data_IF_080478536649
#
_entry.id   IF_080478536649
#
_cell.length_a   1.000
_cell.length_b   1.000
_cell.length_c   1.000
_cell.angle_alpha   90.00
_cell.angle_beta   90.00
_cell.angle_gamma   90.00
#
_symmetry.space_group_name_H-M   'P 1'
#
loop_
_entity.id
_entity.type
_entity.pdbx_description
1 polymer ?
#
# COMPACT_ATOMS: atom_id res chain seq x y z
N UNK A 1 -21.91 14.20 5.31
CA UNK A 1 -20.32 13.97 5.47
C UNK A 1 -19.84 12.41 4.74
N UNK A 2 -20.76 11.56 5.13
CA UNK A 2 -20.28 10.56 5.11
C UNK A 2 -21.02 9.95 3.61
N UNK A 3 -22.08 10.37 3.13
CA UNK A 3 -22.85 10.58 1.52
C UNK A 3 -21.90 10.64 0.43
N UNK A 4 -21.47 12.11 1.23
CA UNK A 4 -20.42 12.98 -0.02
C UNK A 4 -19.11 12.37 -0.46
N UNK A 5 -18.43 11.13 0.72
CA UNK A 5 -17.31 10.86 0.22
C UNK A 5 -18.07 9.80 -0.62
N UNK A 6 -18.64 9.27 -0.69
CA UNK A 6 -19.50 7.90 -1.44
C UNK A 6 -19.87 8.21 -2.36
N UNK A 7 -20.24 8.92 -3.14
CA UNK A 7 -20.62 9.85 -4.24
C UNK A 7 -19.85 10.03 -4.94
N UNK A 8 -18.55 10.72 -4.74
CA UNK A 8 -17.62 11.00 -5.41
C UNK A 8 -16.21 9.88 -5.44
N UNK A 9 -16.23 8.94 -4.24
CA UNK A 9 -15.87 7.50 -4.37
C UNK A 9 -15.91 6.59 -5.93
N UNK A 10 -17.40 6.48 -5.94
CA UNK A 10 -18.19 5.83 -7.13
C UNK A 10 -17.88 6.35 -8.58
N UNK A 11 -18.35 7.84 -8.59
CA UNK A 11 -17.90 8.22 -10.30
C UNK A 11 -16.17 8.19 -9.99
N UNK A 12 -15.76 8.21 -8.85
CA UNK A 12 -14.06 7.94 -10.03
C UNK A 12 -13.56 7.05 -9.88
N UNK A 13 -14.47 5.57 -9.68
CA UNK A 13 -14.21 4.08 -9.75
C UNK A 13 -14.92 3.69 -10.69
N UNK A 14 -16.03 4.88 -11.46
CA UNK A 14 -16.90 4.49 -12.59
C UNK A 14 -16.06 4.14 -13.93
N UNK A 15 -16.04 6.10 -13.62
CA UNK A 15 -15.11 6.84 -14.99
C UNK A 15 -13.04 6.08 -15.28
N UNK A 16 -12.80 5.93 -14.24
CA UNK A 16 -11.74 4.91 -13.49
C UNK A 16 -11.53 3.47 -14.65
N UNK A 17 -12.62 2.81 -14.99
CA UNK A 17 -13.06 1.39 -15.78
C UNK A 17 -13.24 1.97 -17.32
N UNK A 18 -13.01 2.96 -17.93
CA UNK A 18 -13.57 3.27 -19.09
C UNK A 18 -12.28 3.13 -19.69
N UNK A 19 -11.93 2.91 -20.77
CA UNK A 19 -10.87 2.25 -21.81
C UNK A 19 -10.17 3.52 -21.99
N UNK A 20 -8.61 3.39 -21.91
CA UNK A 20 -7.94 4.73 -22.36
C UNK A 20 -7.48 5.87 -20.61
N UNK A 21 -8.71 5.41 -19.83
CA UNK A 21 -8.39 6.06 -18.29
C UNK A 21 -7.09 5.84 -17.81
N UNK A 22 -6.46 5.77 -17.43
CA UNK A 22 -5.51 6.03 -15.87
C UNK A 22 -5.82 6.29 -14.49
N UNK A 23 -6.92 7.47 -14.30
CA UNK A 23 -6.95 8.02 -13.46
C UNK A 23 -8.08 9.11 -13.42
N UNK A 24 -8.98 9.03 -12.30
CA UNK A 24 -10.21 9.76 -12.41
C UNK A 24 -10.57 10.66 -11.13
N UNK A 25 -10.50 11.98 -11.46
CA UNK A 25 -10.71 12.42 -9.98
C UNK A 25 -12.09 13.84 -10.05
N UNK A 26 -12.88 13.34 -9.46
CA UNK A 26 -14.26 14.21 -8.72
C UNK A 26 -13.81 15.16 -8.37
N UNK A 27 -14.50 16.79 -8.43
CA UNK A 27 -14.65 17.29 -6.80
C UNK A 27 -16.10 18.13 -6.53
N UNK A 28 -16.53 17.91 -5.92
CA UNK A 28 -17.69 18.42 -5.53
C UNK A 28 -17.79 20.00 -4.83
N UNK A 29 -18.68 20.46 -5.17
CA UNK A 29 -18.48 22.25 -4.17
C UNK A 29 -19.43 21.49 -2.71
N UNK A 30 -19.93 22.25 -1.71
CA UNK A 30 -20.42 22.17 -0.67
C UNK A 30 -22.02 22.03 -0.43
N UNK A 31 -22.30 22.06 -1.92
CA UNK A 31 -23.69 21.61 -2.41
C UNK A 31 -23.69 20.36 -2.94
N UNK A 32 -22.47 19.42 -2.94
CA UNK A 32 -22.80 18.21 -3.53
C UNK A 32 -23.00 17.86 -5.19
N UNK A 33 -22.68 18.96 -5.65
CA UNK A 33 -22.94 19.69 -7.31
C UNK A 33 -21.59 19.44 -7.68
N UNK A 34 -21.10 18.65 -8.44
CA UNK A 34 -19.94 18.42 -9.55
C UNK A 34 -19.37 19.82 -9.95
N UNK A 35 -18.37 20.20 -9.79
CA UNK A 35 -17.29 21.13 -10.37
C UNK A 35 -16.64 20.79 -11.18
N UNK A 36 -15.75 20.49 -10.84
CA UNK A 36 -14.92 19.41 -11.97
C UNK A 36 -14.97 18.41 -12.00
N UNK A 37 -14.47 17.49 -13.16
CA UNK A 37 -13.58 16.50 -13.27
C UNK A 37 -12.26 16.37 -13.96
N UNK A 38 -11.71 15.59 -13.46
CA UNK A 38 -10.00 15.83 -13.50
C UNK A 38 -9.89 13.68 -14.51
N UNK A 39 -9.25 13.93 -15.47
CA UNK A 39 -9.02 12.52 -15.99
C UNK A 39 -7.67 12.40 -16.44
N UNK A 40 -6.85 11.97 -16.07
CA UNK A 40 -5.83 11.51 -16.73
C UNK A 40 -5.83 10.07 -17.66
N UNK A 41 -5.61 10.39 -18.67
CA UNK A 41 -5.26 9.05 -20.05
C UNK A 41 -4.23 8.77 -20.41
N UNK A 42 -4.11 7.63 -21.48
CA UNK A 42 -2.93 7.43 -22.41
C UNK A 42 -3.67 7.60 -23.62
N UNK A 43 -2.68 7.65 -24.67
CA UNK A 43 -2.67 8.08 -25.91
C UNK A 43 -3.81 7.12 -26.70
N UNK A 44 -4.89 6.03 -26.45
CA UNK A 44 -5.58 5.22 -26.86
C UNK A 44 -6.77 5.67 -27.47
N UNK A 45 -6.86 7.31 -26.90
CA UNK A 45 -8.22 7.56 -27.23
C UNK A 45 -7.99 9.13 -27.38
N UNK A 46 -8.87 9.93 -28.24
CA UNK A 46 -8.37 11.48 -27.90
C UNK A 46 -9.44 12.20 -26.95
N UNK A 47 -8.94 12.72 -26.58
CA UNK A 47 -9.87 13.57 -25.22
C UNK A 47 -11.16 14.25 -25.15
N UNK A 48 -11.89 14.45 -26.87
CA UNK A 48 -12.97 14.76 -27.18
C UNK A 48 -13.64 13.30 -27.14
N UNK A 49 -13.33 12.21 -27.47
CA UNK A 49 -14.11 11.06 -27.17
C UNK A 49 -14.31 10.32 -25.85
N UNK A 50 -12.94 10.66 -24.74
CA UNK A 50 -12.85 10.21 -24.07
C UNK A 50 -14.19 11.05 -23.14
N UNK A 51 -14.07 12.30 -23.27
CA UNK A 51 -15.23 13.38 -22.67
C UNK A 51 -16.62 12.55 -22.69
N UNK A 52 -16.74 12.33 -24.00
CA UNK A 52 -17.91 11.87 -24.27
C UNK A 52 -18.47 10.22 -23.29
N UNK A 53 -17.63 9.38 -23.63
CA UNK A 53 -17.54 8.39 -22.91
C UNK A 53 -18.02 8.45 -21.52
N UNK A 54 -17.22 9.62 -20.96
CA UNK A 54 -17.50 10.17 -19.67
C UNK A 54 -18.90 10.80 -19.45
N UNK A 55 -19.64 11.37 -19.76
CA UNK A 55 -20.83 11.89 -20.08
C UNK A 55 -22.10 10.68 -20.39
N UNK A 56 -21.34 9.63 -21.36
CA UNK A 56 -22.48 8.64 -21.48
C UNK A 56 -22.29 7.63 -20.54
N UNK A 57 -21.06 7.87 -20.19
CA UNK A 57 -21.33 6.34 -18.55
C UNK A 57 -21.85 7.01 -17.52
N UNK A 58 -21.56 8.69 -17.09
CA UNK A 58 -22.40 8.87 -15.87
C UNK A 58 -23.90 8.96 -16.18
N UNK A 59 -24.56 9.55 -17.24
CA UNK A 59 -25.85 9.62 -17.42
C UNK A 59 -26.44 8.23 -17.78
N UNK A 60 -25.80 7.05 -18.03
CA UNK A 60 -26.17 6.00 -17.97
C UNK A 60 -26.47 5.03 -16.48
N UNK A 61 -25.52 5.47 -15.81
CA UNK A 61 -25.50 5.10 -13.99
C UNK A 61 -25.96 5.83 -13.01
N UNK A 62 -25.70 7.20 -13.70
CA UNK A 62 -26.48 7.92 -11.98
C UNK A 62 -27.59 8.99 -13.26
N UNK A 63 -27.79 9.14 -13.89
CA UNK A 63 -28.85 10.01 -14.77
C UNK A 63 -28.16 11.26 -14.38
N UNK A 64 -26.94 11.46 -14.35
CA UNK A 64 -26.80 13.00 -13.91
C UNK A 64 -26.36 13.61 -15.60
N UNK A 65 -26.59 14.57 -15.75
CA UNK A 65 -26.33 15.28 -17.15
C UNK A 65 -25.14 16.08 -16.56
N UNK A 66 -23.75 16.17 -17.08
CA UNK A 66 -22.55 16.50 -17.05
C UNK A 66 -22.15 17.83 -18.11
N UNK A 67 -21.92 18.70 -18.03
CA UNK A 67 -21.51 19.65 -18.79
C UNK A 67 -20.09 19.22 -19.16
N UNK A 68 -19.33 19.19 -20.68
CA UNK A 68 -18.35 18.94 -20.95
C UNK A 68 -17.09 19.73 -20.60
N UNK A 69 -17.24 21.04 -20.20
CA UNK A 69 -16.60 21.94 -20.11
C UNK A 69 -15.76 22.04 -18.16
N UNK A 70 -17.03 20.99 -17.77
CA UNK A 70 -16.29 20.51 -16.05
C UNK A 70 -15.41 19.44 -16.50
N UNK A 71 -14.92 18.55 -17.72
CA UNK A 71 -14.20 17.57 -17.95
C UNK A 71 -12.71 18.01 -18.35
N UNK A 72 -11.75 18.18 -17.51
CA UNK A 72 -10.24 18.11 -18.35
C UNK A 72 -9.37 16.87 -18.30
N UNK A 73 -9.12 16.89 -19.67
CA UNK A 73 -8.49 15.64 -20.14
C UNK A 73 -6.85 16.02 -20.23
N UNK A 74 -5.94 15.15 -19.05
CA UNK A 74 -4.58 15.32 -19.44
C UNK A 74 -4.17 13.93 -20.23
N UNK A 75 -3.57 14.05 -21.20
CA UNK A 75 -2.73 12.69 -22.12
C UNK A 75 -1.35 12.08 -21.50
N UNK A 76 -1.05 11.25 -21.30
CA UNK A 76 0.53 10.93 -20.75
C UNK A 76 0.45 9.66 -21.67
N UNK A 77 1.73 9.28 -22.22
CA UNK A 77 2.25 8.64 -23.16
C UNK A 77 2.37 7.00 -21.53
N UNK A 78 1.58 6.33 -22.24
CA UNK A 78 1.48 5.73 -21.78
C UNK A 78 2.64 4.37 -20.96
N UNK A 79 3.66 4.70 -21.80
CA UNK A 79 5.40 4.04 -20.92
C UNK A 79 5.72 5.10 -20.12
N UNK A 80 5.24 6.19 -19.76
CA UNK A 80 5.71 7.16 -18.57
C UNK A 80 4.86 7.11 -17.87
N UNK A 81 3.68 6.60 -17.08
CA UNK A 81 2.46 7.00 -16.36
C UNK A 81 1.97 5.40 -16.09
N UNK A 82 2.62 4.90 -14.86
CA UNK A 82 1.74 3.83 -14.70
C UNK A 82 0.12 4.84 -13.82
N UNK A 83 -0.67 4.15 -13.91
CA UNK A 83 -2.02 4.41 -13.71
C UNK A 83 -2.21 4.44 -11.75
N UNK A 84 -2.58 5.67 -11.86
CA UNK A 84 -2.68 6.04 -10.30
C UNK A 84 -3.69 5.19 -9.38
N UNK A 85 -4.33 3.79 -10.28
CA UNK A 85 -4.80 3.04 -9.94
C UNK A 85 -4.40 1.38 -10.42
N UNK A 86 -3.03 1.52 -9.81
CA UNK A 86 -2.91 -0.11 -9.55
C UNK A 86 -2.56 -0.25 -8.06
N UNK A 87 -2.95 -1.05 -8.02
CA UNK A 87 -2.41 -1.53 -6.27
C UNK A 87 -1.64 -0.97 -5.63
N UNK A 88 -2.44 -0.30 -4.16
CA UNK A 88 -1.19 -0.53 -3.29
C UNK A 88 -0.41 -0.98 -3.43
N UNK A 89 0.99 -0.65 -3.38
CA UNK A 89 2.04 -1.74 -3.98
C UNK A 89 2.22 -2.79 -2.45
N UNK A 90 1.55 -2.77 -1.74
CA UNK A 90 1.73 -3.22 -0.36
C UNK A 90 2.11 -4.63 -0.29
N UNK A 91 3.81 -4.95 0.39
CA UNK A 91 4.21 -5.99 0.82
C UNK A 91 2.82 -6.82 1.62
N UNK A 92 2.90 -8.20 1.32
CA UNK A 92 1.72 -9.12 1.95
C UNK A 92 3.05 -10.14 2.60
N UNK A 93 2.81 -11.02 3.55
CA UNK A 93 3.01 -11.96 4.16
C UNK A 93 2.54 -13.34 2.99
N UNK A 94 3.76 -13.60 2.05
CA UNK A 94 3.38 -15.06 1.71
C UNK A 94 3.59 -16.28 2.09
N UNK A 95 4.27 -16.46 3.21
CA UNK A 95 5.18 -17.34 4.28
C UNK A 95 5.92 -17.06 5.22
N UNK A 96 5.69 -17.75 6.17
CA UNK A 96 6.82 -17.68 7.44
C UNK A 96 7.02 -19.37 7.64
N UNK A 97 8.35 -19.72 7.81
CA UNK A 97 8.81 -20.62 8.06
C UNK A 97 10.16 -20.67 9.45
N UNK A 98 9.51 -21.64 10.39
CA UNK A 98 10.52 -21.37 11.30
C UNK A 98 10.68 -23.06 11.47
N UNK A 99 11.78 -23.35 11.27
CA UNK A 99 12.63 -24.92 11.60
C UNK A 99 13.68 -24.57 12.76
N UNK A 100 13.47 -25.65 13.76
CA UNK A 100 14.21 -25.67 14.92
C UNK A 100 15.43 -27.01 14.89
N UNK A 101 16.39 -26.74 15.61
CA UNK A 101 17.31 -27.46 15.59
C UNK A 101 17.94 -27.50 16.89
N UNK A 102 18.19 -28.55 17.72
CA UNK A 102 18.75 -28.55 19.18
C UNK A 102 19.16 -27.46 19.65
N UNK A 103 19.80 -26.34 19.26
CA UNK A 103 20.33 -25.77 18.90
C UNK A 103 20.07 -23.69 18.79
N UNK A 104 19.48 -23.96 17.23
CA UNK A 104 19.44 -22.98 16.95
C UNK A 104 17.36 -22.75 16.51
N UNK A 105 17.33 -21.54 16.07
CA UNK A 105 15.58 -21.22 15.63
C UNK A 105 16.43 -20.63 13.93
N UNK A 106 15.99 -21.59 13.47
CA UNK A 106 16.10 -20.67 11.84
C UNK A 106 14.69 -20.38 11.44
N UNK A 107 14.86 -19.01 11.09
CA UNK A 107 13.28 -18.68 10.82
C UNK A 107 13.52 -17.57 8.80
N UNK A 108 12.58 -18.34 8.13
CA UNK A 108 12.57 -17.63 6.93
C UNK A 108 10.92 -17.00 6.51
N UNK A 109 11.34 -15.85 6.19
CA UNK A 109 10.40 -14.58 5.28
C UNK A 109 10.18 -14.78 4.39
N UNK A 110 8.83 -14.72 3.14
CA UNK A 110 8.76 -14.46 1.77
C UNK A 110 7.60 -13.52 2.17
N UNK A 111 8.16 -12.45 1.60
CA UNK A 111 7.26 -10.95 1.23
C UNK A 111 6.55 -11.14 -0.64
N UNK A 112 5.19 -10.53 -0.61
CA UNK A 112 5.28 -10.53 -1.79
C UNK A 112 4.64 -9.19 -2.11
N UNK A 113 5.01 -8.72 -3.68
CA UNK A 113 4.10 -7.85 -4.22
C UNK A 113 3.91 -8.23 -5.41
N UNK A 114 2.82 -7.97 -5.66
CA UNK A 114 2.15 -8.69 -6.74
C UNK A 114 2.56 -10.11 -7.30
N UNK A 115 3.22 -10.00 -8.63
CA UNK A 115 4.17 -11.41 -8.69
C UNK A 115 5.52 -11.96 -8.05
N UNK A 116 6.09 -10.87 -7.67
CA UNK A 116 7.51 -10.31 -7.01
C UNK A 116 7.44 -10.94 -5.56
N UNK A 117 8.56 -11.53 -5.54
CA UNK A 117 8.51 -12.27 -3.89
C UNK A 117 10.34 -12.22 -3.74
N UNK A 118 10.23 -11.71 -2.28
CA UNK A 118 11.20 -11.07 -1.75
C UNK A 118 11.50 -12.40 -0.59
N UNK A 119 12.53 -13.10 -0.10
CA UNK A 119 13.16 -14.19 0.48
C UNK A 119 13.73 -13.40 1.91
N UNK A 120 13.66 -14.08 2.83
CA UNK A 120 14.69 -13.31 3.85
C UNK A 120 14.77 -14.31 4.75
N UNK A 121 15.67 -14.52 5.68
CA UNK A 121 16.15 -15.43 6.47
C UNK A 121 17.08 -14.89 8.17
N UNK A 122 17.14 -15.37 9.00
CA UNK A 122 17.57 -15.26 10.04
C UNK A 122 18.21 -16.61 10.74
N UNK A 123 19.04 -16.69 11.53
CA UNK A 123 19.10 -18.06 12.03
C UNK A 123 20.33 -17.50 13.62
N UNK A 124 19.20 -17.53 15.39
CA UNK A 124 19.93 -17.38 16.00
C UNK A 124 19.57 -18.48 17.20
N UNK A 125 20.16 -18.23 18.43
CA UNK A 125 20.31 -19.05 19.48
C UNK A 125 18.89 -19.77 19.79
N UNK A 126 18.34 -20.87 20.26
CA UNK A 126 17.15 -21.33 20.66
C UNK A 126 17.00 -21.00 21.76
N UNK A 127 15.92 -19.78 22.15
CA UNK A 127 15.18 -19.31 23.54
C UNK A 127 14.14 -18.99 22.86
N UNK A 128 12.56 -18.97 23.81
CA UNK A 128 11.77 -18.85 23.81
C UNK A 128 11.71 -16.92 23.76
N UNK A 129 12.42 -15.98 24.16
CA UNK A 129 12.27 -14.99 23.29
C UNK A 129 13.17 -14.45 21.83
N UNK A 130 13.75 -15.76 21.13
CA UNK A 130 14.30 -16.03 20.17
C UNK A 130 13.31 -15.71 19.02
N UNK A 131 12.28 -17.16 19.41
CA UNK A 131 11.47 -16.91 17.79
C UNK A 131 10.48 -15.68 17.05
N UNK A 132 10.04 -14.77 17.98
CA UNK A 132 9.69 -13.73 17.55
C UNK A 132 10.61 -12.57 17.15
N UNK A 133 11.67 -12.38 17.78
CA UNK A 133 13.40 -11.78 17.29
C UNK A 133 13.47 -12.56 16.09
N UNK A 134 13.92 -13.46 16.22
CA UNK A 134 14.33 -14.35 14.32
C UNK A 134 13.35 -14.20 13.48
N UNK A 135 11.95 -13.72 13.28
CA UNK A 135 10.90 -13.95 12.44
C UNK A 135 11.32 -12.23 12.00
N UNK A 136 11.48 -11.19 12.77
CA UNK A 136 11.43 -10.04 12.90
C UNK A 136 12.62 -9.67 11.72
N UNK A 137 13.92 -10.27 12.34
CA UNK A 137 14.95 -10.23 11.51
C UNK A 137 15.15 -10.89 10.05
N UNK A 138 14.07 -11.97 9.92
CA UNK A 138 14.00 -12.59 8.85
C UNK A 138 13.01 -11.86 7.56
N UNK A 139 12.11 -11.23 8.49
CA UNK A 139 11.00 -9.98 8.09
C UNK A 139 12.35 -8.92 7.52
N UNK A 140 13.19 -8.15 8.08
CA UNK A 140 13.82 -7.19 8.25
C UNK A 140 15.08 -7.57 6.65
N UNK A 141 15.16 -8.57 6.80
CA UNK A 141 16.49 -9.30 5.42
C UNK A 141 15.55 -9.50 3.92
N UNK A 142 14.28 -9.75 4.64
CA UNK A 142 13.49 -10.01 2.74
C UNK A 142 13.26 -8.47 2.58
N UNK A 143 12.91 -7.68 3.76
CA UNK A 143 12.68 -6.09 2.83
C UNK A 143 14.17 -5.36 2.70
N UNK A 144 15.52 -5.60 3.12
CA UNK A 144 16.66 -5.49 2.53
C UNK A 144 16.80 -5.88 0.87
N UNK A 145 16.58 -7.31 0.89
CA UNK A 145 16.13 -7.57 -0.76
C UNK A 145 15.01 -6.73 -1.74
N UNK A 146 14.23 -6.48 -1.14
CA UNK A 146 13.22 -5.80 -1.37
C UNK A 146 13.42 -3.87 -1.59
N UNK A 147 13.88 -3.24 -0.74
CA UNK A 147 14.31 -2.31 -0.98
C UNK A 147 15.81 -2.24 -2.13
N UNK A 148 16.32 -2.80 -1.94
CA UNK A 148 17.72 -3.16 -2.64
C UNK A 148 18.95 -1.91 -1.62
N UNK A 149 20.19 -1.82 -2.34
CA UNK A 149 21.27 -0.96 -1.78
C UNK A 149 21.81 0.45 -1.07
N UNK A 150 20.68 0.90 -1.64
CA UNK A 150 20.25 2.65 -1.71
C UNK A 150 19.52 2.69 -0.07
N UNK A 151 18.88 1.68 0.38
CA UNK A 151 18.04 2.15 1.38
C UNK A 151 19.04 1.32 3.11
N UNK A 152 18.70 1.56 3.58
CA UNK A 152 18.88 0.75 5.34
C UNK A 152 17.53 0.79 5.70
N UNK A 153 17.60 0.15 6.63
CA UNK A 153 16.04 -0.92 7.35
C UNK A 153 16.55 -1.60 8.84
N UNK A 154 16.48 -1.03 10.13
CA UNK A 154 17.02 -1.81 10.93
C UNK A 154 15.19 -1.70 12.51
N UNK A 155 15.88 -2.56 12.99
CA UNK A 155 14.46 -2.65 14.08
C UNK A 155 14.96 -1.90 15.34
N UNK A 156 14.29 -0.79 15.63
CA UNK A 156 14.67 0.08 17.04
C UNK A 156 14.18 -0.39 18.25
N UNK A 157 13.10 -0.82 17.90
CA UNK A 157 11.94 -1.19 19.27
C UNK A 157 11.15 -2.44 18.85
N UNK A 158 10.36 -3.01 19.81
CA UNK A 158 9.84 -3.95 19.63
C UNK A 158 9.06 -4.07 21.04
N UNK A 159 7.85 -3.62 21.61
CA UNK A 159 6.58 -3.95 22.43
C UNK A 159 5.86 -4.90 22.43
N UNK A 160 5.03 -5.50 23.13
CA UNK A 160 4.08 -6.39 23.41
C UNK A 160 3.52 -5.00 24.36
N UNK A 161 2.13 -4.21 23.91
CA UNK A 161 1.21 -3.69 25.14
C UNK A 161 -0.23 -3.93 24.78
N UNK A 162 -1.01 -3.91 25.80
CA UNK A 162 -2.25 -4.20 25.71
C UNK A 162 -2.82 -2.74 25.33
N UNK A 163 -3.93 -2.99 24.37
CA UNK A 163 -4.51 -1.42 23.93
C UNK A 163 -5.81 -1.95 24.05
N UNK A 164 -6.60 -1.06 24.39
CA UNK A 164 -8.34 -1.58 24.57
C UNK A 164 -8.60 -3.03 24.61
N UNK A 165 -7.61 -3.91 25.54
CA UNK A 165 -8.03 -5.44 26.14
C UNK A 165 -7.18 -6.26 25.04
N UNK A 166 -6.91 -5.41 23.90
CA UNK A 166 -6.01 -6.59 22.78
C UNK A 166 -4.82 -6.70 22.97
N UNK A 167 -3.76 -7.55 23.23
CA UNK A 167 -2.83 -7.57 23.32
C UNK A 167 -1.69 -7.20 21.78
N UNK A 168 -1.02 -6.02 21.35
CA UNK A 168 -0.44 -5.49 19.89
C UNK A 168 0.90 -5.92 20.18
N UNK A 169 1.64 -5.94 19.10
CA UNK A 169 3.13 -5.78 18.99
C UNK A 169 3.23 -4.69 18.39
N UNK A 170 3.46 -3.57 18.86
CA UNK A 170 4.19 -2.16 18.42
C UNK A 170 5.79 -2.40 17.78
N UNK A 171 5.86 -1.39 16.92
CA UNK A 171 7.50 -1.83 16.71
C UNK A 171 7.70 0.08 15.59
N UNK A 172 9.13 0.13 16.77
CA UNK A 172 9.76 1.34 15.73
C UNK A 172 11.14 0.61 14.93
N UNK A 173 10.96 1.39 13.67
CA UNK A 173 12.15 1.01 12.76
C UNK A 173 12.33 2.22 12.22
N UNK A 174 14.07 2.07 11.90
CA UNK A 174 14.96 3.02 12.04
C UNK A 174 14.82 2.68 9.92
N UNK A 175 14.30 3.63 9.74
CA UNK A 175 14.86 3.91 7.76
C UNK A 175 15.18 4.94 7.06
N UNK A 176 15.94 4.11 6.49
CA UNK A 176 17.31 5.74 5.93
C UNK A 176 16.94 5.41 4.46
N UNK A 177 17.05 6.50 3.36
CA UNK A 177 17.11 6.84 2.08
C UNK A 177 18.44 7.21 2.40
N UNK A 178 18.66 7.91 0.71
CA UNK A 178 20.29 8.45 0.69
C UNK A 178 20.59 9.88 1.31
N UNK A 179 19.46 10.44 1.50
CA UNK A 179 19.30 11.91 1.76
C UNK A 179 18.59 11.88 3.23
N UNK A 180 17.99 11.37 3.97
CA UNK A 180 16.52 11.17 4.81
C UNK A 180 16.80 10.11 5.54
N UNK A 181 16.90 10.24 6.62
CA UNK A 181 16.52 9.01 8.24
C UNK A 181 15.13 9.30 8.56
N UNK A 182 14.55 8.61 8.95
CA UNK A 182 13.08 8.73 9.56
C UNK A 182 12.80 6.98 10.31
N UNK A 183 12.25 7.53 11.19
CA UNK A 183 11.58 6.60 12.19
C UNK A 183 10.58 6.17 11.89
N UNK A 184 10.20 4.84 11.29
CA UNK A 184 9.00 4.11 10.97
C UNK A 184 8.37 3.36 12.23
N UNK A 185 6.76 3.56 12.30
CA UNK A 185 6.03 2.97 13.41
C UNK A 185 5.07 2.28 13.19
N UNK A 186 4.91 1.21 13.19
CA UNK A 186 3.82 -0.19 13.10
C UNK A 186 3.15 -1.10 14.63
N UNK A 187 2.28 -1.02 14.05
CA UNK A 187 1.06 -1.85 14.90
C UNK A 187 0.42 -2.75 14.48
N UNK A 188 0.24 -4.05 15.24
CA UNK A 188 -0.62 -5.17 14.80
C UNK A 188 -1.28 -5.81 16.07
N UNK A 189 -2.25 -6.27 15.28
CA UNK A 189 -2.81 -7.04 17.27
C UNK A 189 -2.63 -8.38 16.97
N UNK A 190 -2.32 -9.44 18.23
CA UNK A 190 -2.36 -10.89 18.57
C UNK A 190 -3.39 -10.79 18.32
N UNK A 191 -4.12 -11.82 17.76
CA UNK A 191 -5.67 -11.79 17.59
C UNK A 191 -5.66 -13.92 18.64
N UNK A 192 -4.57 -14.30 18.31
CA UNK A 192 -4.44 -15.64 19.39
C UNK A 192 -3.30 -16.16 19.20
N UNK A 193 -2.97 -17.18 20.41
CA UNK A 193 -1.19 -17.01 21.04
C UNK A 193 -0.05 -18.04 19.43
N UNK A 194 -1.04 -18.61 18.44
CA UNK A 194 -0.90 -19.20 17.78
C UNK A 194 0.02 -17.75 16.58
N UNK A 195 -0.75 -17.17 16.57
CA UNK A 195 -0.75 -16.01 15.85
C UNK A 195 0.50 -15.00 16.03
N UNK A 196 0.90 -15.04 16.78
CA UNK A 196 2.19 -13.98 17.59
C UNK A 196 2.78 -13.97 16.82
N UNK A 197 3.77 -14.71 16.25
CA UNK A 197 4.62 -14.61 15.32
C UNK A 197 4.69 -13.78 13.98
N UNK A 198 3.08 -14.33 13.39
CA UNK A 198 2.50 -13.52 12.13
C UNK A 198 2.10 -11.85 12.37
N UNK A 199 1.51 -11.91 13.62
CA UNK A 199 1.54 -10.30 14.25
C UNK A 199 2.54 -9.09 14.53
N UNK A 200 3.93 -10.03 14.58
CA UNK A 200 5.06 -9.12 15.05
C UNK A 200 5.14 -8.97 13.36
N UNK A 201 5.62 -9.95 12.51
CA UNK A 201 6.25 -9.73 10.96
C UNK A 201 5.05 -8.27 10.71
N UNK A 202 3.79 -8.85 10.79
CA UNK A 202 2.77 -7.80 10.08
C UNK A 202 2.77 -6.11 10.94
N UNK A 203 3.18 -6.47 12.04
CA UNK A 203 3.51 -4.91 12.68
C UNK A 203 4.93 -4.52 12.19
N UNK A 204 6.05 -5.19 11.18
CA UNK A 204 7.12 -4.53 10.54
C UNK A 204 6.29 -3.89 9.52
N UNK A 205 5.68 -4.76 8.56
CA UNK A 205 4.66 -4.12 7.03
C UNK A 205 3.81 -3.64 7.54
N UNK A 206 3.24 -2.91 8.77
CA UNK A 206 2.49 -2.08 9.24
C UNK A 206 3.47 -0.83 9.06
N UNK A 207 4.47 -0.82 9.73
CA UNK A 207 5.70 0.29 9.41
C UNK A 207 5.98 0.51 8.19
N UNK A 208 6.17 -0.66 7.40
CA UNK A 208 6.60 -0.32 5.80
C UNK A 208 5.66 0.08 4.87
N UNK A 209 4.29 -0.24 4.86
CA UNK A 209 3.60 -0.40 3.72
C UNK A 209 3.19 1.09 4.00
N UNK A 210 3.36 1.93 5.06
CA UNK A 210 2.75 3.71 4.95
C UNK A 210 3.64 4.69 3.56
N UNK A 211 5.29 4.04 3.50
CA UNK A 211 6.27 5.09 2.64
C UNK A 211 5.62 4.28 1.09
N UNK A 212 5.89 3.27 1.30
CA UNK A 212 5.87 2.57 0.18
C UNK A 212 4.17 2.58 -0.49
N UNK A 213 3.26 2.93 0.48
CA UNK A 213 2.27 3.38 -0.69
C UNK A 213 1.67 5.08 -0.91
N UNK A 214 2.52 5.63 -0.62
CA UNK A 214 2.61 7.03 -0.73
C UNK A 214 3.58 7.26 -2.41
N UNK A 215 2.66 7.87 -3.37
CA UNK A 215 3.88 8.63 -4.51
C UNK A 215 4.65 9.24 -4.47
N UNK A 216 6.06 8.75 -4.82
CA UNK A 216 7.20 9.90 -4.42
C UNK A 216 6.81 10.87 -5.50
N UNK A 217 6.84 11.90 -4.38
CA UNK A 217 6.86 13.34 -5.55
C UNK A 217 7.59 13.32 -6.72
N UNK A 218 7.42 14.26 -7.78
CA UNK A 218 8.81 14.54 -8.67
C UNK A 218 9.79 15.33 -8.28
N UNK A 219 10.92 14.87 -8.35
CA UNK A 219 11.73 15.67 -8.33
C UNK A 219 12.20 17.12 -9.29
#
# INVERSE_FOLDING_TARGET
>A
MGEMIELKAELDKLIARLGGVLAARTVLNEQDEIVEIHILSDLTKSPKQLVRDVQSAIMAAYGLDIDYKLISVAQVNSNMVMPAVRYEARLTIRRITISLDSSNVETTVILAQGDNQFEGTSRSPLSSRNRVQSAINACLAALKNYLGPSYAISLLDLQRQSIAGNDCFVVALSYTEPLHETILYGITPISSPDTEIQAAVMAVLSAMNRPISKPKKPS
#
